data_IF_943071816178
#
_entry.id   IF_943071816178
#
_cell.length_a   1.000
_cell.length_b   1.000
_cell.length_c   1.000
_cell.angle_alpha   90.00
_cell.angle_beta   90.00
_cell.angle_gamma   90.00
#
_symmetry.space_group_name_H-M   'P 1'
#
loop_
_entity.id
_entity.type
_entity.pdbx_description
1 polymer ?
#
# COMPACT_ATOMS: atom_id res chain seq x y z
N UNK A 1 18.87 -24.17 1.50
CA UNK A 1 17.84 -23.56 0.74
C UNK A 1 17.90 -24.22 -0.69
N UNK A 2 16.67 -25.25 -1.08
CA UNK A 2 16.66 -25.92 -2.61
C UNK A 2 17.08 -25.34 -3.55
N UNK A 3 17.87 -25.38 -4.03
CA UNK A 3 18.20 -24.29 -5.84
C UNK A 3 16.94 -24.62 -6.12
N UNK A 4 16.11 -23.38 -6.72
CA UNK A 4 14.83 -23.12 -7.26
C UNK A 4 15.34 -23.91 -8.36
N UNK A 5 14.26 -24.84 -9.37
CA UNK A 5 14.05 -25.42 -10.50
C UNK A 5 14.94 -23.73 -11.47
N UNK A 6 15.63 -23.39 -12.44
CA UNK A 6 15.87 -22.51 -13.74
C UNK A 6 14.58 -22.00 -13.58
N UNK A 7 14.17 -20.82 -13.51
CA UNK A 7 13.15 -20.34 -13.88
C UNK A 7 13.22 -20.34 -15.45
N UNK A 8 12.22 -20.56 -16.39
CA UNK A 8 12.38 -20.46 -17.78
C UNK A 8 12.54 -19.49 -18.05
N UNK A 9 13.46 -18.44 -18.69
CA UNK A 9 13.78 -16.99 -19.48
C UNK A 9 12.83 -16.89 -20.02
N UNK A 10 12.04 -15.91 -20.09
CA UNK A 10 11.00 -15.67 -21.38
C UNK A 10 11.80 -15.33 -22.48
N UNK A 11 11.74 -15.80 -23.53
CA UNK A 11 12.39 -14.80 -24.91
C UNK A 11 11.39 -13.80 -25.22
N UNK A 12 11.19 -13.13 -24.64
CA UNK A 12 10.71 -11.33 -24.69
C UNK A 12 11.82 -10.70 -25.04
N UNK A 13 13.36 -11.06 -25.61
CA UNK A 13 14.12 -9.85 -25.86
C UNK A 13 14.49 -8.57 -25.09
N UNK A 14 13.81 -8.80 -23.27
CA UNK A 14 14.29 -7.74 -22.56
C UNK A 14 15.60 -8.42 -21.90
N UNK A 15 16.34 -7.73 -21.77
CA UNK A 15 17.99 -7.83 -20.54
C UNK A 15 17.36 -8.27 -19.27
N UNK A 16 18.47 -8.47 -18.30
CA UNK A 16 18.66 -8.67 -17.02
C UNK A 16 18.66 -7.32 -16.39
N UNK A 17 19.12 -6.11 -17.31
CA UNK A 17 18.33 -5.16 -16.18
C UNK A 17 17.24 -4.71 -16.33
N UNK A 18 16.67 -4.53 -17.47
CA UNK A 18 15.38 -4.50 -17.93
C UNK A 18 14.15 -5.41 -17.15
N UNK A 19 14.99 -6.59 -16.63
CA UNK A 19 13.58 -7.43 -15.95
C UNK A 19 14.08 -6.88 -14.47
N UNK A 20 14.98 -6.39 -13.69
CA UNK A 20 15.14 -6.08 -12.74
C UNK A 20 14.53 -4.67 -12.48
N UNK A 21 14.16 -3.96 -13.10
CA UNK A 21 13.80 -2.84 -13.05
C UNK A 21 12.43 -2.71 -13.68
N UNK A 22 12.06 -4.03 -13.62
CA UNK A 22 10.52 -3.47 -14.42
C UNK A 22 9.27 -3.21 -12.67
N UNK A 23 8.68 -2.15 -13.33
CA UNK A 23 7.68 -2.18 -12.15
C UNK A 23 6.65 -2.88 -11.28
N UNK A 24 6.76 -3.44 -10.11
CA UNK A 24 5.59 -3.86 -9.73
C UNK A 24 4.64 -3.70 -8.92
N UNK A 25 3.25 -4.50 -9.07
CA UNK A 25 2.44 -3.77 -7.94
C UNK A 25 2.35 -5.52 -7.29
N UNK A 26 2.52 -5.40 -5.80
CA UNK A 26 2.29 -6.24 -5.05
C UNK A 26 0.50 -6.16 -4.35
N UNK A 27 0.47 -7.22 -3.62
CA UNK A 27 -0.89 -7.10 -2.89
C UNK A 27 -1.00 -7.71 -1.88
N UNK A 28 -0.83 -7.44 -0.20
CA UNK A 28 -0.79 -8.40 0.53
C UNK A 28 -2.39 -8.30 1.48
N UNK A 29 -2.92 -9.40 0.92
CA UNK A 29 -4.52 -9.63 1.26
C UNK A 29 -4.61 -11.10 2.40
N UNK A 30 -5.40 -11.34 2.66
CA UNK A 30 -6.45 -12.29 3.70
C UNK A 30 -6.62 -12.17 5.09
N UNK A 31 -6.97 -12.66 6.02
CA UNK A 31 -7.69 -12.55 7.91
C UNK A 31 -6.74 -12.60 8.52
N UNK A 32 -4.98 -12.86 7.95
CA UNK A 32 -3.43 -12.96 8.68
C UNK A 32 -3.41 -11.44 9.11
N UNK A 33 -2.33 -11.44 10.13
CA UNK A 33 -1.78 -10.24 10.30
C UNK A 33 -0.59 -10.16 9.74
N UNK A 34 0.64 -8.90 9.25
CA UNK A 34 1.29 -9.35 8.59
C UNK A 34 1.02 -7.81 7.61
N UNK A 35 0.22 -8.01 6.91
CA UNK A 35 0.08 -7.16 5.70
C UNK A 35 0.42 -5.90 5.56
N UNK A 36 0.19 -5.28 6.22
CA UNK A 36 1.11 -3.34 6.70
C UNK A 36 2.33 -3.59 6.74
N UNK A 37 2.59 -4.46 8.03
CA UNK A 37 3.84 -5.02 8.47
C UNK A 37 4.78 -5.16 7.48
N UNK A 38 4.30 -6.37 6.59
CA UNK A 38 4.85 -6.64 5.43
C UNK A 38 5.64 -5.25 4.31
N UNK A 39 4.61 -4.23 4.18
CA UNK A 39 4.18 -3.56 2.85
C UNK A 39 5.73 -2.36 3.86
N UNK A 40 5.27 -1.92 4.88
CA UNK A 40 6.54 -0.77 5.88
C UNK A 40 7.70 -1.88 5.60
N UNK A 41 8.19 -3.04 5.62
CA UNK A 41 9.44 -3.39 5.11
C UNK A 41 9.76 -3.64 4.45
N UNK A 42 9.01 -3.32 3.08
CA UNK A 42 9.08 -3.03 1.40
C UNK A 42 9.93 -1.32 1.21
N UNK A 43 8.72 -0.67 2.50
CA UNK A 43 9.35 0.78 2.20
C UNK A 43 10.75 0.78 3.35
N UNK A 44 10.67 0.41 4.39
CA UNK A 44 12.52 0.43 4.91
C UNK A 44 13.37 0.07 3.66
N UNK A 45 13.12 -0.89 3.20
CA UNK A 45 14.32 -1.55 2.23
C UNK A 45 14.36 -0.24 1.05
N UNK A 46 13.42 0.56 0.43
CA UNK A 46 13.13 1.50 -0.54
C UNK A 46 13.96 2.39 0.02
N UNK A 47 13.03 2.61 1.31
CA UNK A 47 14.63 3.85 2.06
C UNK A 47 16.40 3.60 1.74
N UNK A 48 16.69 2.86 2.14
CA UNK A 48 18.04 2.33 1.95
C UNK A 48 18.48 2.00 0.49
N UNK A 49 17.69 2.34 -0.29
CA UNK A 49 18.12 2.49 -1.42
C UNK A 49 17.66 3.80 -2.22
N UNK A 50 17.65 4.75 -1.07
CA UNK A 50 17.21 6.04 -1.73
C UNK A 50 16.14 6.74 -2.77
N UNK A 51 15.03 5.52 -2.48
CA UNK A 51 13.78 6.24 -3.20
C UNK A 51 12.73 6.67 -2.17
N UNK A 52 12.39 7.74 -3.72
CA UNK A 52 11.14 8.77 -3.08
C UNK A 52 9.73 7.69 -2.47
N UNK A 53 9.59 7.47 -1.65
CA UNK A 53 8.31 7.10 -0.85
C UNK A 53 7.12 7.69 -0.56
N UNK A 54 5.82 7.42 -0.93
CA UNK A 54 4.61 7.75 -0.51
C UNK A 54 4.22 6.66 0.05
N UNK A 55 3.32 7.20 1.07
CA UNK A 55 1.88 6.06 2.05
C UNK A 55 1.14 6.52 2.46
N UNK A 56 -0.02 5.85 1.45
CA UNK A 56 -1.62 6.55 1.57
C UNK A 56 -1.97 5.94 2.37
N UNK A 57 -2.67 5.93 3.46
CA UNK A 57 -3.41 5.38 4.56
C UNK A 57 -4.79 5.53 4.37
N UNK A 58 -5.53 4.57 4.17
CA UNK A 58 -6.91 4.72 3.99
C UNK A 58 -7.92 3.78 5.36
N UNK A 59 -8.88 4.20 5.29
CA UNK A 59 -9.92 4.06 5.85
C UNK A 59 -9.41 4.20 8.21
N UNK A 60 -8.43 4.44 8.13
CA UNK A 60 -7.88 4.65 9.54
C UNK A 60 -8.33 6.28 9.91
N UNK A 61 -8.80 6.33 11.26
CA UNK A 61 -9.16 7.79 11.37
C UNK A 61 -7.47 8.42 11.93
N UNK A 62 -7.46 9.36 12.43
CA UNK A 62 -6.66 10.33 13.05
C UNK A 62 -6.36 9.44 14.08
N UNK A 63 -7.08 9.28 15.04
CA UNK A 63 -6.96 8.75 16.34
C UNK A 63 -6.22 7.12 16.05
N UNK A 64 -5.77 6.48 15.17
CA UNK A 64 -5.14 5.43 14.92
C UNK A 64 -3.27 5.87 14.95
N UNK A 65 -2.98 5.89 15.60
CA UNK A 65 -1.82 5.89 15.62
C UNK A 65 -0.78 4.74 15.10
N UNK A 66 -0.32 4.57 13.91
CA UNK A 66 0.40 3.29 13.16
C UNK A 66 2.17 3.94 13.86
N UNK A 67 2.63 2.76 14.62
CA UNK A 67 4.11 2.64 14.89
C UNK A 67 4.91 3.21 13.98
N UNK A 68 4.86 2.42 12.76
CA UNK A 68 5.76 2.52 11.81
C UNK A 68 5.88 3.90 10.95
N UNK A 69 4.59 5.21 11.46
CA UNK A 69 4.45 6.29 10.69
C UNK A 69 5.38 7.21 11.52
N UNK A 70 5.78 7.19 12.93
CA UNK A 70 6.79 8.16 13.35
C UNK A 70 8.40 7.84 12.85
N UNK A 71 8.26 6.16 13.09
CA UNK A 71 9.89 5.96 12.34
C UNK A 71 10.25 6.36 11.16
N UNK A 72 9.19 6.11 9.84
CA UNK A 72 9.40 5.99 8.50
C UNK A 72 9.74 7.84 8.37
N UNK A 73 8.97 8.66 8.93
CA UNK A 73 8.78 10.24 8.49
C UNK A 73 10.27 10.57 9.18
N UNK A 74 10.79 10.16 10.32
CA UNK A 74 12.31 10.49 11.07
C UNK A 74 13.17 9.99 10.17
N UNK A 75 13.39 8.64 9.71
CA UNK A 75 13.67 7.78 8.26
C UNK A 75 13.98 8.96 7.09
N UNK A 76 13.11 9.24 6.80
CA UNK A 76 12.89 10.04 5.44
C UNK A 76 13.50 11.50 5.94
N UNK A 77 13.65 12.04 6.70
CA UNK A 77 14.14 13.45 7.55
C UNK A 77 15.53 13.36 7.84
N UNK A 78 16.06 12.13 7.67
CA UNK A 78 17.74 12.22 8.23
C UNK A 78 18.31 12.74 7.01
N UNK A 79 18.59 12.27 5.83
CA UNK A 79 18.68 12.67 4.17
C UNK A 79 19.51 11.02 4.10
N UNK A 80 19.93 10.63 5.02
CA UNK A 80 20.89 9.45 4.96
C UNK A 80 19.73 8.28 3.72
N UNK A 81 18.57 8.12 3.62
CA UNK A 81 18.15 7.41 2.52
C UNK A 81 16.66 8.12 1.57
N UNK A 82 16.08 7.30 1.10
CA UNK A 82 14.97 8.06 0.18
C UNK A 82 14.04 8.83 1.43
N UNK A 83 13.05 10.39 0.46
CA UNK A 83 12.22 10.78 1.66
C UNK A 83 10.95 10.18 1.59
N UNK A 84 10.73 10.15 2.43
CA UNK A 84 8.89 9.41 2.63
C UNK A 84 8.16 10.45 3.23
N UNK A 85 6.92 10.47 2.53
CA UNK A 85 5.70 11.24 2.45
C UNK A 85 4.47 10.73 3.09
N UNK A 86 4.12 10.72 4.40
CA UNK A 86 2.29 10.35 4.21
C UNK A 86 1.30 10.87 4.32
N UNK A 87 0.65 10.37 3.97
CA UNK A 87 -0.62 11.00 3.95
C UNK A 87 -2.08 9.74 4.52
N UNK A 88 -2.73 10.70 5.59
CA UNK A 88 -4.05 10.08 5.90
C UNK A 88 -5.10 10.55 5.50
N UNK A 89 -5.88 9.40 4.36
CA UNK A 89 -7.01 9.59 3.69
C UNK A 89 -8.09 9.46 4.47
N UNK A 90 -8.23 9.58 5.54
CA UNK A 90 -8.95 9.67 6.86
C UNK A 90 -9.44 11.03 7.66
N UNK A 91 -8.46 11.93 7.67
CA UNK A 91 -8.86 13.40 8.53
C UNK A 91 -9.66 14.15 7.51
N UNK A 92 -10.44 13.83 6.82
CA UNK A 92 -10.63 14.97 5.78
C UNK A 92 -10.03 16.41 5.29
N UNK A 93 -9.27 16.22 4.30
CA UNK A 93 -8.77 17.68 3.76
C UNK A 93 -9.37 18.83 4.44
N UNK A 94 -8.86 20.04 5.04
CA UNK A 94 -9.85 21.28 5.76
C UNK A 94 -10.79 21.99 5.11
N UNK A 95 -11.02 21.61 3.49
CA UNK A 95 -12.20 21.76 3.00
C UNK A 95 -13.23 21.50 2.79
N UNK A 96 -13.17 19.70 3.25
CA UNK A 96 -14.33 19.38 2.47
C UNK A 96 -15.18 19.45 4.61
N UNK A 97 -15.11 19.69 5.06
CA UNK A 97 -15.10 20.08 6.60
C UNK A 97 -16.35 20.49 6.38
N UNK A 98 -16.88 21.03 5.67
CA UNK A 98 -18.56 21.31 5.61
C UNK A 98 -19.66 20.51 5.21
N UNK A 99 -20.27 20.16 6.65
CA UNK A 99 -21.66 19.12 6.82
C UNK A 99 -21.47 17.83 6.16
N UNK A 100 -21.17 17.38 6.73
CA UNK A 100 -21.13 15.70 7.25
C UNK A 100 -21.26 15.72 8.62
N UNK A 101 -22.50 15.00 9.01
CA UNK A 101 -22.81 14.48 10.77
C UNK A 101 -22.32 12.81 10.60
N UNK A 102 -22.34 12.49 9.30
CA UNK A 102 -22.18 11.22 9.40
C UNK A 102 -21.07 10.35 8.65
N UNK A 103 -19.85 9.65 9.71
CA UNK A 103 -18.68 8.94 9.56
C UNK A 103 -18.88 7.88 8.55
N UNK A 104 -19.75 7.30 7.67
CA UNK A 104 -19.26 6.64 6.74
C UNK A 104 -19.55 7.91 5.47
N UNK A 105 -20.10 8.62 4.89
CA UNK A 105 -20.18 9.05 4.02
C UNK A 105 -18.28 9.66 4.26
N UNK A 106 -18.07 10.44 5.24
CA UNK A 106 -16.91 11.53 5.39
C UNK A 106 -15.92 10.50 4.92
N UNK A 107 -15.75 8.54 5.12
CA UNK A 107 -14.99 8.01 4.76
C UNK A 107 -15.16 7.28 2.98
N UNK A 108 -15.41 7.40 2.77
CA UNK A 108 -15.68 6.99 1.16
C UNK A 108 -15.08 8.04 0.51
N UNK A 109 -15.73 9.34 0.81
CA UNK A 109 -15.64 10.78 -0.01
C UNK A 109 -13.63 11.07 -0.08
N UNK A 110 -13.30 10.63 1.65
CA UNK A 110 -11.98 10.60 1.64
C UNK A 110 -11.15 9.46 1.01
N UNK A 111 -11.47 8.58 0.77
CA UNK A 111 -10.97 6.96 0.04
C UNK A 111 -10.97 7.24 -1.50
N UNK A 112 -11.70 8.19 -1.81
CA UNK A 112 -11.91 8.75 -3.69
C UNK A 112 -11.10 9.92 -3.74
N UNK A 113 -11.06 11.06 -2.79
CA UNK A 113 -10.05 11.84 -2.87
C UNK A 113 -8.44 11.01 -2.76
N UNK A 114 -8.13 10.64 -2.08
CA UNK A 114 -6.56 9.93 -1.65
C UNK A 114 -6.53 9.15 -2.86
N UNK A 115 -7.42 8.24 -3.62
CA UNK A 115 -7.06 7.81 -4.72
C UNK A 115 -7.01 8.59 -6.35
N UNK A 116 -7.35 9.63 -6.21
CA UNK A 116 -7.14 11.29 -7.20
C UNK A 116 -5.86 11.69 -6.53
N UNK A 117 -5.18 11.65 -5.34
CA UNK A 117 -4.30 12.16 -4.82
C UNK A 117 -3.31 11.32 -5.55
N UNK A 118 -3.16 9.73 -5.16
CA UNK A 118 -2.36 8.48 -6.24
C UNK A 118 -2.55 8.61 -7.47
N UNK A 119 -3.49 9.00 -8.32
CA UNK A 119 -3.50 9.23 -9.73
C UNK A 119 -2.50 9.74 -9.99
N UNK A 120 -2.38 11.60 -9.62
CA UNK A 120 -1.81 12.49 -9.69
C UNK A 120 -0.58 12.11 -9.40
N UNK A 121 0.22 11.65 -8.28
CA UNK A 121 1.38 11.07 -8.08
C UNK A 121 1.89 10.08 -8.97
N UNK A 122 1.25 9.41 -9.38
CA UNK A 122 1.40 8.09 -10.61
C UNK A 122 1.63 8.75 -11.79
N UNK A 123 1.10 9.50 -11.90
CA UNK A 123 1.21 10.76 -13.34
C UNK A 123 2.46 11.55 -13.65
N UNK A 124 2.55 12.03 -12.46
CA UNK A 124 4.05 13.12 -12.19
C UNK A 124 5.39 12.07 -11.92
N UNK A 125 5.06 10.69 -11.69
CA UNK A 125 6.43 10.07 -10.93
C UNK A 125 7.06 10.54 -9.63
N UNK A 126 6.04 10.82 -8.83
CA UNK A 126 6.44 11.70 -7.87
C UNK A 126 7.38 11.01 -6.76
N UNK A 127 7.01 9.28 -6.82
CA UNK A 127 7.37 8.45 -5.47
C UNK A 127 8.15 7.42 -6.54
N UNK A 128 9.29 6.67 -6.14
CA UNK A 128 9.18 5.45 -6.79
C UNK A 128 8.80 4.36 -6.14
N UNK A 129 8.46 4.01 -4.93
CA UNK A 129 7.34 3.32 -4.22
C UNK A 129 6.40 4.16 -3.53
N UNK A 130 4.86 3.92 -3.77
CA UNK A 130 3.39 3.82 -3.23
C UNK A 130 3.21 2.87 -2.47
N UNK A 131 3.13 2.75 -1.48
CA UNK A 131 2.16 2.12 0.09
C UNK A 131 1.06 2.60 0.05
N UNK A 132 -0.36 1.92 -0.72
CA UNK A 132 -1.37 2.24 -0.52
C UNK A 132 -2.07 1.40 0.64
N UNK A 133 -2.17 1.48 1.99
CA UNK A 133 -2.24 0.73 3.12
C UNK A 133 -3.60 1.02 3.60
N UNK A 134 -4.30 -0.31 3.55
CA UNK A 134 -5.57 -0.85 4.13
C UNK A 134 -6.55 0.06 2.64
N UNK A 135 -6.24 -0.35 1.28
CA UNK A 135 -6.98 0.57 -0.28
C UNK A 135 -7.59 -0.67 -0.39
N UNK A 136 -7.55 -1.91 -0.08
CA UNK A 136 -8.37 -3.01 -0.40
C UNK A 136 -10.25 -3.08 -0.21
N UNK A 137 -9.76 -1.82 1.46
CA UNK A 137 -11.03 -1.83 1.71
C UNK A 137 -12.32 -1.15 0.80
N UNK A 138 -12.01 0.52 0.41
CA UNK A 138 -12.41 1.11 -0.39
C UNK A 138 -12.65 0.41 -1.67
N UNK A 139 -11.93 -0.44 -2.56
CA UNK A 139 -12.66 -1.39 -3.34
C UNK A 139 -13.52 -2.71 -3.45
N UNK A 140 -13.07 -3.34 -1.92
CA UNK A 140 -14.57 -4.19 -1.65
C UNK A 140 -15.88 -3.69 -1.30
N UNK A 141 -15.17 -2.90 -0.95
CA UNK A 141 -16.64 -1.90 -0.78
C UNK A 141 -17.49 -1.14 -1.59
N UNK A 142 -16.45 -1.23 -2.83
CA UNK A 142 -17.27 0.00 -4.08
C UNK A 142 -16.89 1.69 -3.79
N UNK A 143 -16.45 1.82 -3.10
CA UNK A 143 -16.28 3.03 -2.77
C UNK A 143 -15.37 3.71 -4.04
N UNK A 144 -14.08 3.12 -4.64
CA UNK A 144 -13.37 3.51 -5.34
C UNK A 144 -13.46 2.20 -6.81
N UNK A 145 -13.58 1.97 -7.96
CA UNK A 145 -13.78 1.33 -8.69
C UNK A 145 -12.49 0.71 -9.02
N UNK A 146 -12.99 -0.67 -9.48
CA UNK A 146 -11.71 -1.50 -9.48
C UNK A 146 -11.22 -1.79 -11.08
N UNK A 147 -12.21 -1.70 -11.49
CA UNK A 147 -11.25 -1.52 -12.97
C UNK A 147 -10.67 -0.78 -13.61
N UNK A 148 -10.97 0.77 -12.93
CA UNK A 148 -9.79 2.40 -12.94
C UNK A 148 -8.62 1.90 -12.01
N UNK A 149 -9.15 1.37 -11.24
CA UNK A 149 -7.53 0.76 -10.32
C UNK A 149 -6.82 0.09 -10.71
N UNK A 150 -6.90 -0.78 -11.57
CA UNK A 150 -6.32 -2.04 -12.62
C UNK A 150 -5.13 -1.35 -13.71
N UNK A 151 -6.69 -0.80 -14.26
CA UNK A 151 -6.17 0.43 -15.85
C UNK A 151 -4.95 1.33 -15.13
N UNK A 152 -5.04 2.18 -14.45
CA UNK A 152 -4.34 2.91 -13.75
C UNK A 152 -2.95 2.56 -13.39
N UNK A 153 -2.79 1.29 -12.87
CA UNK A 153 -1.62 0.59 -12.11
C UNK A 153 -0.90 -0.04 -13.43
N UNK A 154 -1.65 -0.16 -14.65
CA UNK A 154 -1.12 -1.22 -15.81
C UNK A 154 -0.46 -0.27 -16.63
N UNK A 155 -1.28 0.98 -16.74
CA UNK A 155 -0.84 2.06 -17.51
C UNK A 155 0.10 3.32 -16.83
N UNK A 156 0.47 3.06 -15.72
CA UNK A 156 1.26 4.26 -15.07
C UNK A 156 2.84 4.15 -15.69
N UNK A 157 2.91 5.17 -15.71
CA UNK A 157 4.66 5.79 -16.58
C UNK A 157 5.48 5.55 -15.48
N UNK A 158 7.01 5.00 -16.05
CA UNK A 158 7.56 5.03 -15.15
C UNK A 158 8.22 3.51 -14.35
N UNK A 159 8.56 3.73 -13.50
CA UNK A 159 9.10 2.73 -13.09
C UNK A 159 8.50 2.48 -11.75
N UNK A 160 7.34 3.07 -11.14
CA UNK A 160 6.79 3.10 -9.96
C UNK A 160 6.33 1.62 -9.37
N UNK A 161 6.90 1.50 -8.27
CA UNK A 161 6.16 -0.02 -7.40
C UNK A 161 5.01 0.85 -6.65
N UNK A 162 4.38 -0.30 -6.68
CA UNK A 162 2.85 -0.12 -5.69
C UNK A 162 2.69 -1.47 -5.29
N UNK A 163 2.14 -0.99 -3.47
CA UNK A 163 2.44 -2.03 -2.43
C UNK A 163 0.52 -2.19 -2.05
N UNK A 164 0.08 -2.79 -2.18
CA UNK A 164 -1.95 -2.62 -1.47
C UNK A 164 -1.50 -3.83 -0.64
N UNK A 165 -2.47 -3.03 0.67
CA UNK A 165 -2.99 -4.14 1.47
C UNK A 165 -4.08 -3.88 2.22
N UNK A 166 -4.78 -4.53 2.57
CA UNK A 166 -6.11 -4.75 3.16
C UNK A 166 -6.65 -6.38 3.08
N UNK A 167 -7.71 -6.21 3.80
CA UNK A 167 -8.78 -7.75 3.45
C UNK A 167 -9.47 -7.51 2.37
N UNK A 168 -9.52 -8.96 1.80
CA UNK A 168 -10.49 -9.46 0.66
C UNK A 168 -10.38 -8.55 -0.11
N UNK A 169 -8.69 -8.42 -0.70
CA UNK A 169 -8.63 -7.75 -2.15
C UNK A 169 -9.76 -8.23 -3.33
N UNK A 170 -10.04 -7.51 -4.11
CA UNK A 170 -10.85 -7.93 -5.49
C UNK A 170 -10.37 -9.26 -6.19
N UNK A 171 -10.49 -9.92 -6.76
CA UNK A 171 -10.07 -10.41 -7.68
C UNK A 171 -9.66 -10.20 -9.00
N UNK A 172 -9.78 -8.89 -9.59
CA UNK A 172 -9.49 -8.03 -10.22
C UNK A 172 -8.07 -7.76 -10.23
N UNK A 173 -7.98 -7.09 -8.79
CA UNK A 173 -6.66 -6.26 -8.51
C UNK A 173 -6.13 -8.12 -8.18
N UNK A 174 -6.62 -8.71 -7.58
CA UNK A 174 -5.91 -10.58 -7.43
C UNK A 174 -4.48 -10.72 -8.63
N UNK A 175 -5.42 -10.54 -10.11
CA UNK A 175 -5.54 -11.10 -11.24
C UNK A 175 -4.69 -10.21 -11.90
N UNK A 176 -4.52 -9.09 -11.40
CA UNK A 176 -3.77 -8.16 -12.35
C UNK A 176 -2.36 -7.79 -11.64
N UNK A 177 -2.51 -8.31 -10.18
CA UNK A 177 -1.03 -7.99 -9.69
C UNK A 177 0.03 -8.61 -10.25
N UNK A 178 1.52 -7.88 -10.10
CA UNK A 178 2.48 -9.14 -10.56
C UNK A 178 3.02 -9.93 -9.06
N UNK A 179 2.63 -9.49 -8.21
CA UNK A 179 2.95 -10.54 -6.51
C UNK A 179 2.11 -10.53 -5.40
N UNK A 180 1.15 -11.45 -5.27
CA UNK A 180 0.20 -11.52 -4.33
C UNK A 180 0.48 -12.82 -3.42
N UNK A 181 0.22 -12.02 -1.52
CA UNK A 181 0.17 -13.09 -0.93
C UNK A 181 -0.44 -12.64 -0.06
N UNK A 182 -1.46 -14.02 0.12
CA UNK A 182 -2.37 -13.87 1.29
C UNK A 182 -1.62 -14.70 2.36
N UNK A 183 -2.02 -13.68 3.64
CA UNK A 183 -1.70 -13.94 5.02
C UNK A 183 -3.37 -14.72 5.87
N UNK A 184 -2.84 -16.04 6.52
CA UNK A 184 -3.46 -16.75 6.80
C UNK A 184 -3.43 -16.70 8.33
N UNK A 185 -4.50 -16.55 8.94
CA UNK A 185 -4.82 -16.80 10.33
C UNK A 185 -4.57 -18.42 11.03
N UNK A 186 -3.14 -18.89 11.30
CA UNK A 186 -2.90 -20.04 11.82
C UNK A 186 -3.48 -19.96 13.56
N UNK A 187 -3.31 -18.80 13.89
CA UNK A 187 -3.16 -18.58 15.34
C UNK A 187 -3.26 -17.29 15.74
N UNK A 188 -4.39 -16.57 16.69
CA UNK A 188 -4.25 -15.27 17.20
C UNK A 188 -4.41 -14.89 18.36
N UNK A 189 -3.63 -14.16 18.84
CA UNK A 189 -3.82 -14.02 20.69
C UNK A 189 -5.31 -13.45 21.02
N UNK A 190 -5.79 -13.23 20.18
CA UNK A 190 -7.81 -12.52 20.66
C UNK A 190 -8.62 -13.42 20.71
N UNK A 191 -8.05 -15.07 19.79
CA UNK A 191 -8.69 -16.20 19.69
C UNK A 191 -8.45 -17.00 21.19
N UNK A 192 -7.40 -16.16 22.23
CA UNK A 192 -7.77 -16.37 23.48
C UNK A 192 -7.69 -15.46 24.84
N UNK A 193 -8.42 -14.59 23.98
CA UNK A 193 -8.67 -13.50 25.18
C UNK A 193 -7.76 -12.16 25.09
N UNK A 194 -6.90 -12.28 24.60
CA UNK A 194 -5.90 -11.53 24.80
C UNK A 194 -5.83 -10.01 23.53
N UNK A 195 -5.94 -9.02 24.56
CA UNK A 195 -6.01 -8.05 23.76
C UNK A 195 -5.00 -7.20 22.90
N UNK A 196 -4.95 -6.74 21.64
CA UNK A 196 -3.65 -5.86 21.55
C UNK A 196 -2.82 -5.08 22.04
N UNK A 197 -1.43 -5.18 21.79
CA UNK A 197 -0.72 -4.46 22.17
C UNK A 197 0.73 -3.59 21.38
N UNK A 198 0.90 -2.63 22.54
CA UNK A 198 2.06 -1.89 22.39
C UNK A 198 2.81 -1.75 21.79
N UNK A 199 3.56 -1.57 20.51
CA UNK A 199 5.03 -2.14 20.17
C UNK A 199 4.84 -3.67 19.40
N UNK A 200 3.44 -4.21 19.24
CA UNK A 200 3.19 -5.72 18.62
C UNK A 200 2.34 -5.30 17.74
N UNK A 201 0.98 -4.00 17.90
CA UNK A 201 -0.20 -4.30 16.86
C UNK A 201 -0.33 -2.54 16.42
N UNK A 202 0.29 -1.59 16.89
CA UNK A 202 0.66 -0.22 16.75
C UNK A 202 1.68 0.50 17.74
#
# INVERSE_FOLDING_TARGET
>A
MPKGQPSVVPQDGLTTRQRRNRPLVAVHTGVGKGKSTAAFGLALRAWNQAWPIGVFQFVKSAKWKVGEERALKVLGETGEGGSVTWHKMGEGWSWLKRNVQDGELSNEAAAREGWEQVKRDLAAETYRLLVLDEFAYPLHWGWVDVAEVVSVLRDRPGTQHVVITGRNAPRELIDAADLVTEMTKVKHPMDAGQKGQKGIEW
#
